data_IF_602578253564
#
_entry.id   IF_602578253564
#
_cell.length_a   1.000
_cell.length_b   1.000
_cell.length_c   1.000
_cell.angle_alpha   90.00
_cell.angle_beta   90.00
_cell.angle_gamma   90.00
#
_symmetry.space_group_name_H-M   'P 1'
#
loop_
_entity.id
_entity.type
_entity.pdbx_description
1 polymer ?
#
# COMPACT_ATOMS: atom_id res chain seq x y z
N UNK A 1 -6.08 -15.41 44.58
CA UNK A 1 -6.61 -15.96 42.82
C UNK A 1 -5.23 -15.92 41.90
N UNK A 2 -4.01 -15.38 41.89
CA UNK A 2 -2.88 -15.38 41.41
C UNK A 2 -2.86 -15.03 39.52
N UNK A 3 -3.77 -14.73 39.52
CA UNK A 3 -4.27 -14.35 38.08
C UNK A 3 -3.29 -12.47 37.35
N UNK A 4 -2.93 -12.60 36.29
CA UNK A 4 -2.27 -11.06 36.14
C UNK A 4 -3.90 -10.52 34.63
N UNK A 5 -3.92 -9.12 35.19
CA UNK A 5 -4.78 -8.78 34.65
C UNK A 5 -4.17 -7.45 33.88
N UNK A 6 -4.52 -7.44 32.43
CA UNK A 6 -3.64 -6.16 31.77
C UNK A 6 -5.17 -5.20 31.32
N UNK A 7 -4.84 -3.63 30.74
CA UNK A 7 -5.67 -3.25 30.46
C UNK A 7 -4.96 -2.57 28.94
N UNK A 8 -5.38 -2.47 28.06
CA UNK A 8 -4.98 -1.95 26.49
C UNK A 8 -6.01 -0.72 26.44
N UNK A 9 -5.55 0.46 26.19
CA UNK A 9 -6.02 1.63 26.38
C UNK A 9 -5.58 2.02 25.03
N UNK A 10 -5.42 3.56 23.94
CA UNK A 10 -5.18 4.33 23.30
C UNK A 10 -3.92 4.64 23.43
N UNK A 11 -3.92 5.17 24.53
CA UNK A 11 -2.16 6.01 25.54
C UNK A 11 -1.47 5.37 25.29
N UNK A 12 -1.47 3.64 25.11
CA UNK A 12 -0.40 3.32 25.70
C UNK A 12 -0.16 2.83 24.20
N UNK A 13 1.75 2.81 24.73
CA UNK A 13 2.78 3.10 23.68
C UNK A 13 2.86 0.91 23.51
N UNK A 14 3.95 0.68 22.27
CA UNK A 14 3.85 -0.90 22.38
C UNK A 14 4.36 -1.96 23.21
N UNK A 15 5.16 -1.28 24.10
CA UNK A 15 5.95 -2.05 25.05
C UNK A 15 4.82 -2.31 26.03
N UNK A 16 3.87 -1.37 26.72
CA UNK A 16 2.64 -1.63 27.54
C UNK A 16 1.64 -1.92 27.31
N UNK A 17 1.33 -1.97 25.56
CA UNK A 17 0.62 -2.66 25.07
C UNK A 17 1.10 -4.28 24.99
N UNK A 18 1.73 -4.73 24.98
CA UNK A 18 2.52 -5.89 24.50
C UNK A 18 2.38 -6.75 26.03
N UNK A 19 2.80 -5.95 27.25
CA UNK A 19 2.59 -5.94 28.51
C UNK A 19 0.96 -6.70 29.15
N UNK A 20 0.30 -5.57 28.40
CA UNK A 20 -1.19 -5.73 28.71
C UNK A 20 -2.08 -7.08 27.86
N UNK A 21 -1.76 -7.61 26.54
CA UNK A 21 -2.00 -8.51 26.21
C UNK A 21 -1.00 -9.93 26.76
N UNK A 22 -0.12 -9.96 27.33
CA UNK A 22 0.40 -10.78 27.65
C UNK A 22 -0.39 -11.55 29.09
N UNK A 23 -1.27 -10.52 29.51
CA UNK A 23 -2.20 -11.19 30.96
C UNK A 23 -2.75 -11.61 31.15
N UNK A 24 -2.87 -12.55 31.89
CA UNK A 24 -3.95 -14.04 31.75
C UNK A 24 -5.48 -13.51 31.54
N UNK A 25 -5.76 -12.41 31.88
CA UNK A 25 -6.99 -11.46 31.18
C UNK A 25 -6.55 -9.99 30.75
N UNK A 26 -7.29 -9.95 29.81
CA UNK A 26 -7.12 -8.79 29.07
C UNK A 26 -8.55 -7.84 28.87
N UNK A 27 -8.65 -6.45 29.21
CA UNK A 27 -9.59 -5.57 29.09
C UNK A 27 -9.54 -4.62 28.42
N UNK A 28 -10.00 -4.09 27.43
CA UNK A 28 -9.65 -3.51 26.64
C UNK A 28 -11.40 -2.93 25.77
N UNK A 29 -11.41 -1.97 24.79
CA UNK A 29 -11.95 -2.10 24.34
C UNK A 29 -12.28 -2.20 22.80
N UNK A 30 -13.68 -2.30 21.89
CA UNK A 30 -13.74 -2.93 20.87
C UNK A 30 -13.00 -2.03 19.89
N UNK A 31 -12.71 -1.09 20.27
CA UNK A 31 -11.94 -0.18 18.59
C UNK A 31 -10.52 -0.41 19.03
N UNK A 32 -9.82 -0.32 20.40
CA UNK A 32 -8.69 -0.72 20.29
C UNK A 32 -7.92 -2.39 20.06
N UNK A 33 -9.30 -3.13 19.91
CA UNK A 33 -8.81 -4.47 19.87
C UNK A 33 -8.85 -4.67 18.43
N UNK A 34 -9.47 -4.00 17.80
CA UNK A 34 -9.85 -3.81 16.16
C UNK A 34 -8.97 -3.39 15.78
N UNK A 35 -8.32 -2.57 15.93
CA UNK A 35 -7.44 -1.65 15.19
C UNK A 35 -5.79 -2.04 15.58
N UNK A 36 -5.44 -2.45 17.11
CA UNK A 36 -4.19 -3.67 17.45
C UNK A 36 -4.16 -4.66 16.30
N UNK A 37 -5.45 -5.58 16.22
CA UNK A 37 -6.19 -6.65 15.31
C UNK A 37 -5.34 -5.74 13.79
N UNK A 38 -5.78 -4.93 13.11
CA UNK A 38 -5.32 -4.44 11.58
C UNK A 38 -4.02 -4.24 11.81
N UNK A 39 -3.21 -3.47 12.85
CA UNK A 39 -2.11 -3.07 12.45
C UNK A 39 -0.73 -4.43 12.80
N UNK A 40 -1.25 -5.11 13.78
CA UNK A 40 -0.68 -6.70 13.74
C UNK A 40 -0.47 -7.35 12.39
N UNK A 41 -1.53 -7.22 11.46
CA UNK A 41 -1.58 -7.62 10.05
C UNK A 41 -0.89 -6.82 9.13
N UNK A 42 -0.20 -5.37 8.93
CA UNK A 42 0.41 -4.85 8.43
C UNK A 42 1.97 -4.88 8.83
N UNK A 43 1.67 -4.89 10.33
CA UNK A 43 3.32 -5.27 10.99
C UNK A 43 4.14 -6.35 10.25
N UNK A 44 5.44 -5.54 9.98
CA UNK A 44 6.58 -6.66 9.08
C UNK A 44 7.79 -7.03 10.12
N UNK A 45 7.75 -6.69 11.66
CA UNK A 45 8.33 -6.99 12.91
C UNK A 45 7.62 -7.81 13.59
N UNK A 46 8.28 -9.06 14.05
CA UNK A 46 8.04 -9.63 14.47
C UNK A 46 7.70 -9.64 16.13
N UNK A 47 9.06 -8.83 16.43
CA UNK A 47 9.14 -8.08 17.63
C UNK A 47 7.71 -6.94 17.98
N UNK A 48 7.47 -6.21 17.13
CA UNK A 48 6.13 -5.12 17.57
C UNK A 48 4.72 -6.19 17.26
N UNK A 49 4.60 -7.11 17.35
CA UNK A 49 2.93 -7.75 17.13
C UNK A 49 2.99 -7.57 18.64
N UNK A 50 1.42 -7.16 19.14
CA UNK A 50 0.93 -7.23 20.19
C UNK A 50 0.24 -8.73 20.36
N UNK A 51 -0.48 -9.28 19.36
CA UNK A 51 -1.50 -10.75 19.83
C UNK A 51 -0.36 -11.79 19.22
N UNK A 52 0.29 -11.68 20.16
CA UNK A 52 1.14 -13.13 19.90
C UNK A 52 0.83 -14.39 20.61
N UNK A 53 -0.55 -14.33 21.51
CA UNK A 53 -1.11 -15.66 21.89
C UNK A 53 -2.74 -15.60 21.31
N UNK A 54 -2.75 -17.03 21.36
CA UNK A 54 -4.36 -16.84 20.66
C UNK A 54 -5.06 -16.87 22.19
N UNK A 55 -5.90 -15.93 21.78
CA UNK A 55 -7.04 -15.83 22.37
C UNK A 55 -8.62 -16.63 22.28
N UNK A 56 -8.76 -17.45 23.43
CA UNK A 56 -10.15 -18.33 23.75
C UNK A 56 -11.29 -18.09 23.72
N UNK A 57 -11.69 -17.30 23.79
CA UNK A 57 -12.49 -16.59 24.54
C UNK A 57 -12.81 -15.37 24.87
N UNK A 58 -14.11 -14.39 24.70
CA UNK A 58 -14.23 -12.52 24.24
C UNK A 58 -15.24 -12.76 25.27
N UNK A 59 -15.42 -11.75 26.73
CA UNK A 59 -16.80 -11.57 26.64
C UNK A 59 -17.07 -10.07 26.54
N UNK A 60 -18.04 -9.51 25.74
CA UNK A 60 -18.38 -8.36 25.46
C UNK A 60 -19.28 -7.64 26.66
N UNK A 61 -19.26 -6.31 27.35
CA UNK A 61 -19.98 -5.73 27.62
C UNK A 61 -21.20 -5.24 26.62
N UNK A 62 -22.38 -4.74 27.12
CA UNK A 62 -23.14 -3.68 26.24
C UNK A 62 -23.00 -4.33 24.56
N UNK A 63 -22.90 -5.48 24.79
CA UNK A 63 -23.14 -6.41 23.32
C UNK A 63 -24.30 -5.45 22.39
N UNK A 64 -25.42 -4.86 22.43
CA UNK A 64 -26.16 -4.45 21.57
C UNK A 64 -25.07 -3.23 20.82
N UNK A 65 -24.99 -2.08 21.68
CA UNK A 65 -23.93 -0.87 21.75
C UNK A 65 -23.01 -1.65 20.72
N UNK A 66 -21.76 -2.53 20.79
CA UNK A 66 -20.79 -3.33 20.26
C UNK A 66 -21.08 -3.56 18.81
N UNK A 67 -21.83 -4.46 18.54
CA UNK A 67 -22.15 -5.54 18.08
C UNK A 67 -23.54 -4.98 16.82
N UNK A 68 -24.55 -3.94 17.33
CA UNK A 68 -25.35 -3.53 16.17
C UNK A 68 -24.95 -2.35 16.16
N UNK A 69 -24.95 -0.69 17.09
CA UNK A 69 -24.97 0.31 16.34
C UNK A 69 -23.46 0.85 16.36
N UNK A 70 -22.02 0.10 16.60
CA UNK A 70 -20.95 0.11 15.86
C UNK A 70 -20.35 -0.36 14.68
N UNK A 71 -21.18 -1.48 14.62
CA UNK A 71 -20.82 -2.84 13.79
C UNK A 71 -21.28 -1.72 12.25
N UNK A 72 -21.81 -0.32 12.14
CA UNK A 72 -22.20 0.62 11.28
C UNK A 72 -20.97 1.36 10.85
N UNK A 73 -19.85 1.49 11.13
CA UNK A 73 -18.96 2.34 10.93
C UNK A 73 -17.56 1.39 11.07
N UNK A 74 -17.01 0.97 9.77
CA UNK A 74 -15.71 -0.23 9.85
C UNK A 74 -14.85 0.88 10.54
N UNK A 75 -13.72 -0.24 10.93
CA UNK A 75 -12.35 0.79 11.79
C UNK A 75 -11.57 0.67 10.51
N UNK A 76 -10.65 2.18 10.02
CA UNK A 76 -10.02 2.06 8.90
C UNK A 76 -8.55 2.99 9.35
N UNK A 77 -7.51 2.13 9.10
CA UNK A 77 -6.28 2.63 9.20
C UNK A 77 -6.09 3.59 7.75
N UNK A 78 -5.43 5.05 8.35
CA UNK A 78 -4.99 5.69 7.09
C UNK A 78 -3.13 6.20 7.30
N UNK A 79 -2.86 6.01 6.08
CA UNK A 79 -1.34 6.48 6.39
C UNK A 79 -1.44 7.70 5.11
N UNK A 80 -0.35 8.62 5.58
CA UNK A 80 0.08 9.89 4.76
C UNK A 80 1.15 8.73 3.66
N UNK A 81 0.71 8.82 2.21
CA UNK A 81 1.30 8.43 1.08
C UNK A 81 2.14 10.03 0.84
N UNK A 82 3.25 10.12 1.27
CA UNK A 82 3.82 11.40 1.61
C UNK A 82 5.31 11.34 0.60
N UNK A 83 5.81 10.17 0.47
CA UNK A 83 6.95 9.49 0.04
C UNK A 83 6.88 9.36 -2.02
N UNK A 84 5.37 8.97 -2.00
CA UNK A 84 5.50 8.86 -3.73
C UNK A 84 5.38 9.76 -4.82
N UNK A 85 5.13 11.06 -3.89
CA UNK A 85 4.82 12.26 -4.99
C UNK A 85 6.14 12.11 -5.49
N UNK A 86 7.17 12.67 -5.25
CA UNK A 86 8.66 12.67 -6.21
C UNK A 86 8.84 11.49 -6.81
N UNK A 87 9.09 10.14 -6.51
CA UNK A 87 9.17 9.35 -7.53
C UNK A 87 8.14 9.37 -8.80
N UNK A 88 7.37 9.75 -8.73
CA UNK A 88 6.43 9.79 -10.38
C UNK A 88 6.80 10.80 -11.07
N UNK A 89 7.33 12.22 -10.56
CA UNK A 89 7.70 13.22 -10.95
C UNK A 89 9.29 12.87 -11.70
N UNK A 90 9.93 12.26 -10.86
CA UNK A 90 11.19 11.86 -11.27
C UNK A 90 11.33 10.74 -12.54
N UNK A 91 10.68 9.76 -12.37
CA UNK A 91 10.60 8.79 -13.33
C UNK A 91 9.79 8.92 -14.63
N UNK A 92 8.66 10.13 -14.32
CA UNK A 92 8.42 10.78 -16.05
C UNK A 92 9.18 11.39 -16.84
N UNK A 93 10.13 12.31 -15.94
CA UNK A 93 11.27 12.86 -16.61
C UNK A 93 12.22 11.88 -17.02
N UNK A 94 12.65 10.49 -16.72
CA UNK A 94 13.19 9.36 -16.84
C UNK A 94 12.69 8.95 -18.48
N UNK A 95 11.50 8.79 -18.22
CA UNK A 95 10.85 8.08 -19.45
C UNK A 95 11.05 9.59 -20.82
N UNK A 96 11.05 10.63 -20.14
CA UNK A 96 11.00 11.23 -21.48
C UNK A 96 12.32 11.44 -22.39
N UNK A 97 13.99 11.19 -21.50
CA UNK A 97 15.06 11.01 -21.70
C UNK A 97 15.29 9.71 -22.43
N UNK A 98 14.32 8.79 -22.18
CA UNK A 98 15.18 7.26 -22.92
C UNK A 98 14.69 7.45 -24.69
N UNK A 99 15.48 6.68 -25.28
CA UNK A 99 15.41 6.43 -26.70
C UNK A 99 15.12 4.97 -26.97
N UNK A 100 14.72 4.31 -28.48
CA UNK A 100 14.24 3.45 -28.29
C UNK A 100 15.09 2.25 -28.08
N UNK A 101 16.18 2.38 -28.26
CA UNK A 101 17.49 1.39 -28.03
C UNK A 101 16.99 1.12 -25.95
N UNK A 102 16.83 1.90 -25.44
CA UNK A 102 16.98 1.50 -23.82
C UNK A 102 15.77 0.43 -23.49
N UNK A 103 14.41 0.65 -24.20
CA UNK A 103 13.43 -0.56 -24.04
C UNK A 103 13.21 -1.34 -24.78
N UNK A 104 12.28 -2.20 -24.32
CA UNK A 104 11.96 -3.13 -25.07
C UNK A 104 9.94 -2.71 -25.29
N UNK A 105 9.25 -3.07 -25.99
CA UNK A 105 7.96 -2.81 -26.16
C UNK A 105 7.64 -4.28 -26.45
N UNK A 106 6.59 -4.67 -25.60
CA UNK A 106 5.52 -5.93 -26.08
C UNK A 106 4.27 -5.87 -25.83
N UNK A 107 3.55 -5.05 -27.64
CA UNK A 107 2.41 -4.46 -27.32
C UNK A 107 0.83 -5.87 -27.01
N UNK A 108 1.41 -7.21 -27.71
CA UNK A 108 0.34 -8.12 -27.34
C UNK A 108 0.47 -8.36 -25.42
N UNK A 109 1.76 -8.18 -24.97
CA UNK A 109 1.75 -8.44 -23.50
C UNK A 109 1.32 -6.99 -22.76
N UNK A 110 0.70 -5.88 -23.30
CA UNK A 110 1.09 -4.36 -23.17
C UNK A 110 1.82 -4.28 -22.00
N UNK A 111 3.28 -5.04 -22.17
CA UNK A 111 4.71 -4.72 -21.40
C UNK A 111 5.22 -4.21 -21.91
N UNK A 112 6.38 -3.30 -20.79
CA UNK A 112 7.63 -2.49 -21.07
C UNK A 112 8.60 -3.20 -20.49
N UNK A 113 9.76 -3.35 -20.65
CA UNK A 113 10.80 -3.64 -19.87
C UNK A 113 12.29 -2.85 -20.50
N UNK A 114 13.09 -2.31 -19.82
CA UNK A 114 14.34 -1.85 -20.13
C UNK A 114 15.43 -2.55 -20.36
N UNK A 115 15.74 -2.19 -21.53
CA UNK A 115 17.19 -2.99 -21.96
C UNK A 115 18.45 -2.59 -20.74
N UNK A 116 19.57 -3.86 -21.17
CA UNK A 116 20.81 -3.02 -19.80
C UNK A 116 21.24 -1.54 -20.12
N UNK A 117 21.78 -1.20 -21.30
CA UNK A 117 21.27 0.59 -21.83
C UNK A 117 20.63 1.32 -20.66
N UNK A 118 19.23 0.54 -21.18
CA UNK A 118 17.94 1.59 -20.21
C UNK A 118 18.20 1.08 -18.36
N UNK A 119 18.72 -0.23 -18.17
CA UNK A 119 19.05 -0.15 -16.37
C UNK A 119 20.37 0.80 -16.10
N UNK A 120 21.38 0.35 -17.15
CA UNK A 120 22.91 1.73 -16.89
C UNK A 120 22.51 3.10 -16.47
N UNK A 121 22.02 3.71 -17.64
CA UNK A 121 21.09 5.11 -17.41
C UNK A 121 20.36 5.09 -16.55
N UNK A 122 19.21 4.69 -15.61
CA UNK A 122 18.43 4.55 -14.74
C UNK A 122 19.38 4.41 -13.90
N UNK A 123 20.54 3.74 -13.43
CA UNK A 123 21.32 4.09 -12.40
C UNK A 123 21.88 5.32 -12.08
N UNK A 124 22.66 5.34 -13.56
CA UNK A 124 23.13 7.10 -13.50
C UNK A 124 22.55 8.18 -13.08
N UNK A 125 21.29 8.23 -13.52
CA UNK A 125 20.28 9.47 -13.64
C UNK A 125 19.80 9.14 -12.20
N UNK A 126 19.36 8.16 -11.42
CA UNK A 126 18.78 8.05 -9.75
C UNK A 126 19.34 8.30 -9.20
N UNK A 127 21.36 7.92 -9.35
CA UNK A 127 22.38 7.85 -8.85
C UNK A 127 22.32 6.76 -7.28
N UNK A 128 21.77 5.47 -7.96
CA UNK A 128 22.17 4.31 -7.47
C UNK A 128 22.89 3.39 -8.35
N UNK A 129 23.19 2.35 -7.05
CA UNK A 129 24.14 1.21 -7.58
C UNK A 129 23.81 0.31 -8.07
N UNK A 130 22.47 -0.05 -8.16
CA UNK A 130 21.42 -1.42 -8.57
C UNK A 130 19.69 -1.08 -8.73
N UNK A 131 18.92 -0.50 -10.22
CA UNK A 131 17.91 -0.53 -9.70
C UNK A 131 17.05 -1.73 -9.41
N UNK A 132 17.34 -2.55 -9.00
CA UNK A 132 16.78 -4.09 -8.88
C UNK A 132 17.33 -4.77 -7.63
N UNK A 133 17.78 -3.67 -6.79
CA UNK A 133 18.13 -3.97 -5.34
C UNK A 133 16.68 -3.65 -5.00
N UNK A 134 15.96 -4.73 -3.75
CA UNK A 134 15.02 -4.81 -2.91
C UNK A 134 14.68 -3.56 -2.14
N UNK A 135 15.58 -2.66 -1.81
CA UNK A 135 15.82 -1.01 -1.52
C UNK A 135 15.12 -0.09 -2.74
N UNK A 136 14.69 -0.40 -3.88
CA UNK A 136 14.39 0.31 -5.18
C UNK A 136 13.26 0.04 -5.74
N UNK A 137 12.27 -1.28 -5.21
CA UNK A 137 11.20 -1.72 -5.52
C UNK A 137 10.24 -0.40 -5.80
N UNK A 138 10.41 0.33 -4.98
CA UNK A 138 9.13 1.74 -5.28
C UNK A 138 9.57 2.57 -6.38
N UNK A 139 10.60 2.81 -6.82
CA UNK A 139 11.36 3.22 -7.94
C UNK A 139 10.64 2.47 -8.96
N UNK A 140 11.62 1.45 -9.35
CA UNK A 140 11.43 0.46 -10.76
C UNK A 140 9.74 0.32 -10.72
N UNK A 141 9.10 0.47 -9.57
CA UNK A 141 7.42 0.12 -10.01
C UNK A 141 7.05 1.49 -10.49
N UNK A 142 7.56 2.75 -10.13
CA UNK A 142 7.73 3.94 -10.69
C UNK A 142 7.83 4.45 -11.78
N UNK A 143 9.22 3.82 -12.19
CA UNK A 143 9.36 4.01 -13.24
C UNK A 143 8.76 3.01 -15.01
N UNK A 144 8.31 1.70 -14.15
CA UNK A 144 7.73 1.10 -15.39
C UNK A 144 6.51 1.79 -15.56
N UNK A 145 5.85 2.43 -14.45
CA UNK A 145 4.27 2.80 -14.63
C UNK A 145 4.74 4.15 -15.66
N UNK A 146 5.29 4.86 -15.70
CA UNK A 146 6.01 5.88 -16.30
C UNK A 146 6.31 5.53 -17.57
N UNK A 147 7.28 4.19 -18.04
CA UNK A 147 7.21 3.75 -19.20
C UNK A 147 5.64 3.46 -20.09
N UNK A 148 5.24 2.87 -19.35
CA UNK A 148 3.54 2.24 -19.76
C UNK A 148 2.99 3.73 -19.83
N UNK A 149 3.01 4.54 -19.94
CA UNK A 149 1.87 5.81 -19.59
C UNK A 149 2.49 6.59 -20.91
N UNK A 150 3.59 6.52 -21.21
CA UNK A 150 4.24 7.47 -21.97
C UNK A 150 4.37 6.40 -23.88
N UNK A 151 4.81 5.10 -23.30
CA UNK A 151 4.99 4.30 -24.60
C UNK A 151 3.25 3.20 -25.39
N UNK A 152 2.61 2.79 -24.20
CA UNK A 152 1.91 2.30 -24.29
C UNK A 152 0.42 2.92 -24.61
N UNK A 153 0.15 3.62 -23.35
CA UNK A 153 -1.34 4.46 -23.01
C UNK A 153 -1.46 5.50 -23.83
N UNK A 154 -2.31 5.87 -25.06
CA UNK A 154 -2.64 6.87 -25.84
C UNK A 154 -4.23 8.13 -25.36
N UNK A 155 -3.60 9.14 -25.50
CA UNK A 155 -4.61 9.97 -25.22
C UNK A 155 -5.61 9.95 -25.84
N UNK A 156 -7.02 10.02 -25.69
CA UNK A 156 -7.96 9.89 -26.14
C UNK A 156 -8.61 8.46 -27.14
N UNK A 157 -7.88 7.52 -26.37
CA UNK A 157 -8.03 6.55 -26.83
C UNK A 157 -8.43 5.38 -25.81
N UNK A 158 -6.89 5.53 -24.54
CA UNK A 158 -7.24 4.68 -23.31
C UNK A 158 -7.42 5.93 -22.54
N UNK A 159 -7.15 6.59 -22.43
CA UNK A 159 -7.67 7.87 -21.43
C UNK A 159 -8.00 9.44 -21.98
N UNK A 160 -9.01 9.91 -21.49
CA UNK A 160 -9.12 11.09 -21.18
C UNK A 160 -8.82 12.41 -20.23
N UNK A 161 -8.45 13.73 -20.83
CA UNK A 161 -7.71 14.59 -19.55
C UNK A 161 -8.93 15.83 -19.31
N UNK A 162 -9.93 15.54 -18.48
CA UNK A 162 -11.00 16.45 -18.13
C UNK A 162 -11.37 16.98 -16.59
N UNK A 163 -11.64 18.84 -16.53
CA UNK A 163 -10.90 19.12 -15.52
C UNK A 163 -9.68 18.66 -14.77
N UNK A 164 -9.00 19.08 -15.38
CA UNK A 164 -7.32 18.60 -14.77
C UNK A 164 -7.40 17.06 -14.04
N UNK A 165 -8.20 16.58 -14.61
CA UNK A 165 -8.43 15.07 -13.86
C UNK A 165 -8.06 13.94 -15.08
N UNK A 166 -7.50 12.73 -14.72
CA UNK A 166 -7.68 11.69 -15.77
C UNK A 166 -8.63 10.80 -15.99
N UNK A 167 -9.80 10.07 -16.59
CA UNK A 167 -10.64 9.51 -17.34
C UNK A 167 -10.52 8.49 -18.04
N UNK A 168 -10.51 7.59 -17.33
CA UNK A 168 -10.11 5.71 -17.89
C UNK A 168 -11.47 5.65 -18.98
N UNK A 169 -10.93 5.45 -20.06
CA UNK A 169 -12.34 5.30 -21.64
C UNK A 169 -12.30 3.61 -21.49
N UNK A 170 -13.62 3.39 -21.34
CA UNK A 170 -14.23 1.91 -21.42
C UNK A 170 -13.95 1.49 -22.72
N UNK A 171 -13.58 0.79 -23.55
CA UNK A 171 -13.39 0.39 -24.62
C UNK A 171 -15.05 -0.88 -25.25
N UNK A 172 -15.34 -1.35 -24.24
CA UNK A 172 -16.35 -2.09 -24.41
C UNK A 172 -17.50 -0.88 -25.23
N UNK A 173 -17.83 -0.27 -24.84
CA UNK A 173 -18.99 0.63 -25.07
C UNK A 173 -18.96 0.85 -26.68
N UNK A 174 -17.80 1.51 -27.29
CA UNK A 174 -17.48 1.71 -28.39
C UNK A 174 -18.11 0.66 -29.30
N UNK A 175 -18.25 -0.51 -29.11
CA UNK A 175 -18.43 -1.78 -30.66
C UNK A 175 -20.53 -1.56 -30.47
N UNK A 176 -20.94 -1.60 -29.07
CA UNK A 176 -22.21 -1.11 -29.18
C UNK A 176 -22.99 0.09 -30.27
N UNK A 177 -22.39 0.89 -30.57
CA UNK A 177 -22.25 2.31 -31.58
C UNK A 177 -22.08 2.38 -32.91
N UNK A 178 -21.37 1.47 -33.35
CA UNK A 178 -21.07 1.14 -34.62
C UNK A 178 -22.26 -0.07 -35.38
#
# INVERSE_FOLDING_TARGET
LGLTVGLNIKEYNIEEKQKAYNCDILYTTNSEIGFDYLRDNIEKKESNLLMKRDYNYVIIDEVDSVLIDEARTPLIISSYAKKEKKFYMDANRFAKILKPHHYIIDLEANSIELTEEGIKKGENFFKIPNLYDSNNIVLLHCIKNALKAHFIMNKNKDYLVYKNNVLIIDQLQEEHRR
#
